data_IF_115596097728
#
_entry.id   IF_115596097728
#
_cell.length_a   1.000
_cell.length_b   1.000
_cell.length_c   1.000
_cell.angle_alpha   90.00
_cell.angle_beta   90.00
_cell.angle_gamma   90.00
#
_symmetry.space_group_name_H-M   'P 1'
#
loop_
_entity.id
_entity.type
_entity.pdbx_description
1 polymer ?
#
# COMPACT_ATOMS: atom_id res chain seq x y z
N UNK A 1 20.34 -19.10 0.68
CA UNK A 1 20.43 -17.62 0.77
C UNK A 1 20.67 -16.30 0.15
N UNK A 2 20.37 -16.23 -0.44
CA UNK A 2 21.52 -15.15 -1.35
C UNK A 2 21.22 -13.49 -0.59
N UNK A 3 22.59 -13.43 0.04
CA UNK A 3 22.06 -11.79 0.54
C UNK A 3 22.20 -10.72 -0.30
N UNK A 4 21.17 -10.09 -0.46
CA UNK A 4 20.99 -8.39 -1.07
C UNK A 4 21.58 -7.85 -0.90
N UNK A 5 22.97 -7.41 -1.54
CA UNK A 5 23.95 -5.99 -1.11
C UNK A 5 22.79 -4.69 -1.24
N UNK A 6 23.42 -4.10 -0.69
CA UNK A 6 23.12 -2.46 -0.76
C UNK A 6 23.61 -1.97 -2.62
N UNK A 7 22.50 -1.85 -3.64
CA UNK A 7 23.24 -1.31 -4.50
C UNK A 7 23.43 0.08 -4.63
N UNK A 8 23.78 0.65 -5.19
CA UNK A 8 23.94 2.20 -5.64
C UNK A 8 23.23 2.36 -6.66
N UNK A 9 22.37 3.49 -7.09
CA UNK A 9 21.82 4.37 -7.88
C UNK A 9 22.25 3.93 -9.18
N UNK A 10 23.45 4.24 -9.60
CA UNK A 10 23.90 3.09 -10.79
C UNK A 10 23.48 1.83 -11.29
N UNK A 11 23.81 0.99 -10.51
CA UNK A 11 22.79 0.04 -10.49
C UNK A 11 21.93 -0.25 -10.62
N UNK A 12 20.64 0.54 -10.48
CA UNK A 12 18.99 0.17 -10.84
C UNK A 12 18.88 0.11 -12.11
N UNK A 13 19.17 0.62 -13.17
CA UNK A 13 18.81 0.57 -14.74
C UNK A 13 19.58 -0.98 -15.38
N UNK A 14 20.80 -1.34 -14.45
CA UNK A 14 21.35 -2.67 -14.97
C UNK A 14 20.33 -4.16 -14.90
N UNK A 15 19.42 -3.76 -12.79
CA UNK A 15 19.16 -4.42 -12.26
C UNK A 15 17.73 -4.47 -12.93
N UNK A 16 17.14 -3.22 -13.22
CA UNK A 16 15.85 -3.64 -13.73
C UNK A 16 15.68 -4.29 -15.68
N UNK A 17 16.67 -3.81 -16.62
CA UNK A 17 16.82 -4.81 -17.35
C UNK A 17 16.86 -6.37 -17.03
N UNK A 18 17.78 -6.06 -16.38
CA UNK A 18 17.93 -7.57 -15.87
C UNK A 18 16.74 -8.97 -15.34
N UNK A 19 15.74 -7.68 -14.69
CA UNK A 19 14.43 -8.27 -14.47
C UNK A 19 13.69 -8.55 -15.38
N UNK A 20 13.34 -7.88 -16.44
CA UNK A 20 12.78 -7.33 -17.66
C UNK A 20 13.46 -8.23 -18.35
N UNK A 21 14.66 -9.40 -18.58
CA UNK A 21 14.63 -10.05 -19.33
C UNK A 21 14.55 -11.76 -18.70
N UNK A 22 14.43 -11.72 -17.67
CA UNK A 22 13.98 -12.87 -16.65
C UNK A 22 12.36 -12.91 -16.91
N UNK A 23 11.53 -12.00 -16.68
CA UNK A 23 10.48 -11.45 -16.76
C UNK A 23 10.18 -12.29 -18.80
N UNK A 24 10.44 -11.99 -19.81
CA UNK A 24 10.40 -12.07 -20.93
C UNK A 24 10.70 -13.34 -21.30
N UNK A 25 11.72 -14.08 -20.55
CA UNK A 25 11.92 -15.37 -20.96
C UNK A 25 11.31 -15.97 -20.08
N UNK A 26 10.91 -16.10 -18.94
CA UNK A 26 9.68 -16.69 -18.06
C UNK A 26 8.51 -17.07 -18.94
N UNK A 27 8.05 -15.71 -19.54
CA UNK A 27 6.64 -15.09 -20.28
C UNK A 27 7.00 -16.37 -21.42
N UNK A 28 7.81 -16.16 -22.46
CA UNK A 28 8.23 -16.99 -23.68
C UNK A 28 8.30 -19.04 -23.45
N UNK A 29 8.54 -19.11 -22.05
CA UNK A 29 8.29 -20.43 -21.43
C UNK A 29 7.04 -21.05 -21.11
N UNK A 30 6.02 -20.05 -21.34
CA UNK A 30 4.91 -19.98 -20.69
C UNK A 30 3.51 -20.97 -21.34
N UNK A 31 2.95 -21.73 -20.34
CA UNK A 31 1.90 -22.84 -21.26
C UNK A 31 1.57 -21.99 -22.06
N UNK A 32 1.27 -22.59 -23.15
CA UNK A 32 -0.25 -21.94 -24.24
C UNK A 32 -1.33 -22.27 -23.89
N UNK A 33 -1.65 -23.04 -22.91
CA UNK A 33 -3.13 -22.97 -22.47
C UNK A 33 -3.77 -21.88 -21.84
N UNK A 34 -2.58 -20.84 -21.03
CA UNK A 34 -2.71 -19.87 -20.21
C UNK A 34 -2.88 -18.75 -20.83
N UNK A 35 -3.88 -18.13 -20.68
CA UNK A 35 -4.19 -16.78 -21.09
C UNK A 35 -2.98 -16.31 -21.40
N UNK A 36 -3.00 -15.03 -23.02
CA UNK A 36 -1.85 -14.77 -23.40
C UNK A 36 -1.78 -13.28 -23.10
N UNK A 37 -2.16 -12.76 -21.91
CA UNK A 37 -1.95 -11.48 -21.11
C UNK A 37 -0.49 -11.47 -20.67
N UNK A 38 0.32 -11.08 -21.87
CA UNK A 38 1.68 -10.18 -21.28
C UNK A 38 1.99 -9.70 -19.82
N UNK A 39 2.58 -10.33 -19.00
CA UNK A 39 3.04 -10.05 -17.66
C UNK A 39 3.77 -8.53 -17.77
N UNK A 40 3.05 -7.81 -16.71
CA UNK A 40 3.79 -6.35 -16.55
C UNK A 40 4.71 -6.58 -15.24
N UNK A 41 5.73 -6.07 -15.76
CA UNK A 41 6.48 -6.00 -13.97
C UNK A 41 5.87 -4.57 -13.22
N UNK A 42 5.62 -4.50 -12.42
CA UNK A 42 5.56 -3.67 -11.11
C UNK A 42 6.62 -3.30 -10.54
N UNK A 43 7.77 -2.60 -10.20
CA UNK A 43 8.64 -1.85 -9.98
C UNK A 43 7.85 -1.15 -8.35
N UNK A 44 8.69 -2.18 -7.38
CA UNK A 44 8.05 -2.02 -5.71
C UNK A 44 9.46 -0.62 -5.01
N UNK A 45 8.91 0.13 -5.26
CA UNK A 45 9.61 1.39 -4.86
C UNK A 45 9.55 1.81 -3.37
N UNK A 46 8.98 1.38 -2.65
CA UNK A 46 8.53 1.41 -1.07
C UNK A 46 9.84 1.78 -0.20
N UNK A 47 9.79 2.45 0.40
CA UNK A 47 10.93 2.99 1.20
C UNK A 47 12.15 3.12 0.03
N UNK A 48 11.63 3.42 -1.10
CA UNK A 48 13.12 3.97 -1.86
C UNK A 48 13.02 5.56 -1.97
N UNK A 49 14.36 6.04 -2.30
CA UNK A 49 14.59 7.48 -2.52
C UNK A 49 13.95 8.15 -4.01
N UNK A 50 13.62 9.23 -3.87
CA UNK A 50 12.99 9.56 -5.22
C UNK A 50 13.73 9.46 -6.60
N UNK A 51 15.03 9.46 -6.15
CA UNK A 51 16.31 8.99 -6.95
C UNK A 51 16.21 7.76 -7.73
N UNK A 52 16.00 6.71 -7.45
CA UNK A 52 15.74 5.70 -7.65
C UNK A 52 14.74 5.42 -7.94
N UNK A 53 13.75 5.90 -8.23
CA UNK A 53 12.33 5.99 -9.04
C UNK A 53 12.71 6.22 -10.56
N UNK A 54 12.86 7.73 -10.54
CA UNK A 54 13.51 8.38 -11.48
C UNK A 54 14.42 7.54 -11.99
N UNK A 55 15.24 6.99 -12.02
CA UNK A 55 16.44 6.09 -12.46
C UNK A 55 15.61 4.84 -13.36
N UNK A 56 15.30 4.11 -12.40
CA UNK A 56 13.77 3.08 -13.29
C UNK A 56 12.98 3.96 -14.21
N UNK A 57 13.07 4.94 -13.88
CA UNK A 57 11.79 5.57 -15.00
C UNK A 57 12.53 5.79 -16.45
N UNK A 58 13.72 6.53 -16.47
CA UNK A 58 15.08 6.29 -16.93
C UNK A 58 15.21 5.83 -18.04
N UNK A 59 15.04 4.42 -17.22
CA UNK A 59 15.56 3.10 -17.98
C UNK A 59 14.43 2.42 -18.45
N UNK A 60 13.10 2.94 -18.64
CA UNK A 60 11.76 2.48 -19.39
C UNK A 60 10.71 2.10 -18.31
N UNK A 61 11.04 2.27 -16.84
CA UNK A 61 10.04 1.44 -16.63
C UNK A 61 8.67 2.48 -16.24
N UNK A 62 7.74 2.32 -15.95
CA UNK A 62 6.45 3.17 -16.08
C UNK A 62 5.64 2.66 -14.46
N UNK A 63 5.48 0.99 -14.69
CA UNK A 63 4.52 0.83 -13.44
C UNK A 63 5.33 0.67 -12.29
N UNK A 64 5.18 1.37 -11.08
CA UNK A 64 5.30 1.35 -9.96
C UNK A 64 4.46 0.95 -8.53
N UNK A 65 4.74 0.13 -7.79
CA UNK A 65 4.09 -0.15 -6.93
C UNK A 65 4.39 0.39 -5.34
N UNK A 66 3.58 0.77 -4.49
CA UNK A 66 3.95 1.93 -2.89
C UNK A 66 2.95 0.96 -1.76
N UNK A 67 4.02 0.86 -0.98
CA UNK A 67 2.69 0.00 0.21
C UNK A 67 2.18 1.32 1.07
N UNK A 68 2.26 2.60 1.26
CA UNK A 68 2.05 3.77 2.05
C UNK A 68 1.39 4.39 1.45
N UNK A 69 0.26 4.95 1.84
CA UNK A 69 -0.76 5.98 1.22
C UNK A 69 0.26 7.44 1.42
N UNK A 70 0.43 8.02 2.69
CA UNK A 70 1.61 8.93 2.65
C UNK A 70 2.41 9.23 2.00
N UNK A 71 3.40 8.08 1.59
CA UNK A 71 4.95 7.75 0.57
C UNK A 71 4.52 8.14 -0.53
N UNK A 72 3.34 7.41 -0.89
CA UNK A 72 2.76 7.61 -2.31
C UNK A 72 2.49 9.18 -2.80
N UNK A 73 1.43 10.35 -1.37
CA UNK A 73 1.25 11.37 -2.26
C UNK A 73 2.77 11.88 -2.04
N UNK A 74 2.97 11.97 -1.10
CA UNK A 74 4.78 12.56 -1.05
C UNK A 74 5.60 12.37 -2.38
N UNK A 75 5.60 11.28 -3.08
CA UNK A 75 6.51 10.74 -4.01
C UNK A 75 5.52 11.28 -5.44
N UNK A 76 4.15 11.27 -5.61
CA UNK A 76 3.81 11.46 -6.53
C UNK A 76 3.54 13.35 -6.85
N UNK A 77 3.09 14.29 -6.02
CA UNK A 77 3.38 15.28 -5.49
C UNK A 77 5.04 15.94 -5.72
N UNK A 78 5.67 14.93 -5.61
CA UNK A 78 7.60 15.73 -6.02
C UNK A 78 7.77 16.57 -7.31
N UNK A 79 8.79 17.66 -7.03
CA UNK A 79 8.65 18.52 -8.42
C UNK A 79 9.22 17.78 -9.50
N UNK A 80 10.33 16.63 -9.08
CA UNK A 80 10.92 15.86 -10.06
C UNK A 80 10.07 14.15 -10.26
N UNK A 81 8.93 14.26 -9.96
CA UNK A 81 7.90 13.34 -10.39
C UNK A 81 6.99 13.77 -11.43
N UNK A 82 6.77 15.06 -10.69
CA UNK A 82 4.82 16.02 -11.35
C UNK A 82 5.54 15.96 -13.18
N UNK A 83 6.65 16.24 -13.41
CA UNK A 83 6.89 15.95 -14.64
C UNK A 83 6.67 14.74 -15.80
N UNK A 84 6.77 14.00 -15.18
CA UNK A 84 7.18 12.24 -15.37
C UNK A 84 5.83 12.00 -15.69
N UNK A 85 4.70 12.25 -16.65
CA UNK A 85 3.35 12.10 -16.65
C UNK A 85 2.76 11.09 -16.49
N UNK A 86 3.33 9.73 -17.29
CA UNK A 86 3.23 8.51 -17.77
C UNK A 86 4.26 7.38 -16.92
N UNK A 87 4.16 7.80 -15.52
CA UNK A 87 3.90 6.94 -14.12
C UNK A 87 2.79 6.34 -14.41
N UNK A 88 3.07 5.25 -13.88
CA UNK A 88 1.59 4.12 -13.42
C UNK A 88 1.62 4.18 -11.63
N UNK A 89 1.13 4.82 -11.08
CA UNK A 89 0.99 4.52 -9.48
C UNK A 89 0.32 2.92 -9.07
N UNK A 90 0.67 1.54 -8.72
CA UNK A 90 0.03 0.73 -8.31
C UNK A 90 -0.04 0.76 -6.31
N UNK A 91 -1.17 1.03 -5.91
CA UNK A 91 -1.46 0.76 -4.21
C UNK A 91 -1.23 -0.48 -4.12
N UNK A 92 -0.16 -1.12 -3.46
CA UNK A 92 -0.17 -2.38 -3.37
C UNK A 92 -0.32 -2.93 -1.53
N UNK A 93 -0.48 -2.04 -0.79
CA UNK A 93 -0.37 -2.25 0.52
C UNK A 93 -1.46 -1.86 1.46
N UNK A 94 -1.49 -2.74 2.55
CA UNK A 94 -3.14 -2.34 3.36
C UNK A 94 -3.82 -1.32 3.03
N UNK A 95 -4.53 -0.99 2.46
CA UNK A 95 -5.81 -0.04 2.75
C UNK A 95 -6.81 0.41 3.56
N UNK A 96 -6.74 1.43 4.54
CA UNK A 96 -7.75 1.78 5.50
C UNK A 96 -8.83 2.44 4.68
N UNK A 97 -10.13 2.24 4.67
CA UNK A 97 -11.41 2.69 4.48
C UNK A 97 -11.09 4.17 4.37
N UNK A 98 -10.53 4.64 5.27
CA UNK A 98 -10.51 6.16 5.60
C UNK A 98 -9.54 6.98 5.32
N UNK A 99 -8.71 6.06 4.83
CA UNK A 99 -7.53 6.85 3.37
C UNK A 99 -8.02 6.96 2.26
N UNK A 100 -8.89 6.51 1.51
CA UNK A 100 -9.29 6.47 0.11
C UNK A 100 -9.67 7.74 0.12
N UNK A 101 -9.67 8.59 0.45
CA UNK A 101 -10.14 10.18 -0.33
C UNK A 101 -8.37 10.52 -0.22
N UNK A 102 -7.31 10.62 0.24
CA UNK A 102 -6.02 11.00 0.41
C UNK A 102 -5.67 9.97 -0.99
N UNK A 103 -5.70 8.71 -0.60
CA UNK A 103 -5.30 8.23 -2.05
C UNK A 103 -5.16 8.11 -3.46
N UNK A 104 -6.86 8.70 -3.44
CA UNK A 104 -7.00 9.14 -4.86
C UNK A 104 -6.45 10.19 -5.37
N UNK A 105 -6.84 11.54 -4.29
CA UNK A 105 -5.63 12.12 -4.73
C UNK A 105 -4.61 12.43 -5.21
N UNK A 106 -3.67 11.34 -5.92
CA UNK A 106 -2.47 10.61 -6.27
C UNK A 106 -2.41 10.82 -7.62
N UNK A 107 -1.58 12.07 -8.31
CA UNK A 107 -1.92 11.68 -9.92
C UNK A 107 -1.29 10.65 -10.77
N UNK A 108 -1.68 10.31 -11.48
CA UNK A 108 -1.36 8.97 -12.16
C UNK A 108 -2.04 7.78 -11.10
N UNK A 109 -2.60 7.67 -10.18
CA UNK A 109 -2.89 6.47 -9.48
C UNK A 109 -3.68 5.55 -10.43
N UNK A 110 -2.62 4.23 -11.01
CA UNK A 110 -3.31 3.47 -12.16
C UNK A 110 -4.15 2.48 -11.49
N UNK A 111 -3.57 1.64 -10.54
CA UNK A 111 -4.26 0.67 -10.12
C UNK A 111 -4.56 0.83 -8.44
N UNK A 112 -5.31 0.51 -7.82
CA UNK A 112 -5.54 -0.50 -5.94
C UNK A 112 -5.84 -1.99 -6.17
N UNK A 113 -4.47 -2.87 -5.51
CA UNK A 113 -4.41 -4.05 -6.08
C UNK A 113 -4.82 -4.69 -4.86
N UNK A 114 -5.45 -3.64 -3.25
CA UNK A 114 -5.77 -4.39 -2.37
C UNK A 114 -6.77 -4.29 -1.61
N UNK A 115 -8.39 -4.07 -2.84
CA UNK A 115 -9.57 -3.94 -2.30
C UNK A 115 -9.76 -5.52 -1.75
N UNK A 116 -10.01 -6.00 -0.42
CA UNK A 116 -10.40 -6.90 0.34
C UNK A 116 -11.65 -6.88 1.02
N UNK A 117 -12.57 -6.14 0.72
CA UNK A 117 -13.71 -6.14 1.62
C UNK A 117 -14.75 -5.46 0.96
N UNK A 118 -16.14 -5.39 0.87
CA UNK A 118 -17.63 -4.58 0.13
C UNK A 118 -16.97 -3.07 0.52
N UNK A 119 -16.82 -2.90 2.43
CA UNK A 119 -17.01 -1.77 2.54
C UNK A 119 -15.34 -1.16 2.24
N UNK A 120 -14.53 -1.65 1.63
CA UNK A 120 -13.44 -0.97 1.11
C UNK A 120 -13.58 -0.51 0.09
N UNK A 121 -14.38 -1.68 -1.30
CA UNK A 121 -14.84 -1.21 -2.87
C UNK A 121 -15.71 0.36 -2.20
N UNK A 122 -16.88 0.39 -1.79
CA UNK A 122 -17.44 1.32 -1.21
C UNK A 122 -16.73 2.32 -1.24
N UNK A 123 -16.14 2.43 -0.61
CA UNK A 123 -15.02 3.66 0.09
C UNK A 123 -14.56 4.13 -1.01
N UNK A 124 -13.65 3.32 -1.84
CA UNK A 124 -13.13 3.61 -2.62
C UNK A 124 -14.02 4.12 -3.98
N UNK A 125 -14.83 3.42 -4.19
CA UNK A 125 -15.39 4.01 -5.61
C UNK A 125 -16.87 5.38 -4.97
N UNK A 126 -16.94 5.88 -3.76
CA UNK A 126 -17.26 7.00 -3.43
C UNK A 126 -16.35 8.24 -3.85
N UNK A 127 -14.85 8.04 -2.99
CA UNK A 127 -13.90 8.82 -3.20
C UNK A 127 -13.87 8.70 -4.94
N UNK A 128 -13.11 7.90 -5.73
CA UNK A 128 -13.07 8.03 -6.93
C UNK A 128 -14.28 8.93 -7.47
N UNK A 129 -15.28 8.83 -6.95
CA UNK A 129 -16.28 9.33 -8.07
C UNK A 129 -16.26 11.13 -8.12
N UNK A 130 -16.10 11.87 -6.33
CA UNK A 130 -15.77 12.67 -6.55
C UNK A 130 -14.92 13.61 -7.46
N UNK A 131 -13.63 12.79 -7.68
CA UNK A 131 -12.72 13.29 -8.60
C UNK A 131 -13.50 13.73 -10.49
N UNK A 132 -14.84 13.17 -11.04
CA UNK A 132 -15.50 13.23 -12.00
C UNK A 132 -14.07 13.01 -12.96
N UNK A 133 -13.35 11.84 -12.90
CA UNK A 133 -12.55 11.27 -13.97
C UNK A 133 -13.08 10.63 -14.75
N UNK A 134 -12.54 10.59 -16.08
CA UNK A 134 -13.64 10.33 -17.33
C UNK A 134 -13.58 8.21 -17.19
N UNK A 135 -12.26 7.71 -16.32
CA UNK A 135 -12.15 6.75 -16.72
C UNK A 135 -12.37 6.11 -14.48
N UNK A 136 -12.71 4.92 -14.88
CA UNK A 136 -13.12 4.18 -13.56
C UNK A 136 -11.85 3.58 -13.39
N UNK A 137 -11.35 3.94 -12.15
CA UNK A 137 -10.12 3.24 -11.12
C UNK A 137 -9.99 1.74 -11.66
N UNK A 138 -8.94 1.28 -12.09
CA UNK A 138 -8.86 -0.25 -11.87
C UNK A 138 -8.42 -0.76 -10.43
N UNK A 139 -9.00 -2.27 -10.24
CA UNK A 139 -9.11 -2.99 -8.40
C UNK A 139 -8.38 -3.79 -8.89
N UNK A 140 -7.46 -4.81 -8.47
CA UNK A 140 -8.11 -5.95 -7.76
C UNK A 140 -8.34 -6.17 -6.27
N UNK A 141 -8.44 -7.57 -6.14
CA UNK A 141 -9.19 -8.43 -5.20
C UNK A 141 -7.67 -9.07 -4.73
N UNK A 142 -7.61 -8.79 -3.37
CA UNK A 142 -6.85 -9.17 -2.94
C UNK A 142 -7.31 -10.51 -1.23
N UNK A 143 -6.87 -11.73 -2.00
CA UNK A 143 -7.01 -13.15 -1.13
C UNK A 143 -6.11 -13.40 -0.65
N UNK A 144 -6.97 -13.38 0.87
CA UNK A 144 -5.53 -14.35 1.63
C UNK A 144 -5.59 -16.07 1.00
N UNK A 145 -4.49 -15.65 0.49
CA UNK A 145 -4.50 -17.78 -0.18
C UNK A 145 -3.61 -18.39 1.02
N UNK A 146 -2.93 -18.09 1.67
CA UNK A 146 -2.08 -18.60 2.66
C UNK A 146 -2.83 -19.02 4.15
N UNK A 147 -4.39 -18.92 4.35
CA UNK A 147 -5.13 -19.00 5.13
C UNK A 147 -4.57 -19.13 6.59
N UNK A 148 -3.59 -18.13 6.67
CA UNK A 148 -3.40 -17.09 8.54
C UNK A 148 -4.13 -15.95 8.43
N UNK A 149 -5.10 -16.07 9.54
CA UNK A 149 -5.79 -15.68 9.94
C UNK A 149 -5.12 -14.12 10.16
N UNK A 150 -3.99 -14.15 10.24
CA UNK A 150 -2.77 -12.71 10.49
C UNK A 150 -2.83 -12.04 9.48
N UNK A 151 -3.18 -12.45 7.78
CA UNK A 151 -2.97 -11.88 6.71
C UNK A 151 -3.93 -11.28 6.21
N UNK A 152 -4.22 -10.06 5.39
CA UNK A 152 -5.29 -8.84 5.09
C UNK A 152 -5.26 -10.09 3.51
N UNK A 153 -6.51 -9.29 2.93
CA UNK A 153 -7.15 -10.09 2.03
C UNK A 153 -8.68 -11.18 2.08
N UNK A 154 -9.52 -11.08 1.28
CA UNK A 154 -11.16 -11.81 1.74
C UNK A 154 -10.22 -13.29 1.24
N UNK A 155 -11.41 -13.83 2.27
CA UNK A 155 -11.34 -15.85 1.89
C UNK A 155 -11.89 -15.94 0.41
N UNK A 156 -11.39 -17.12 -0.13
CA UNK A 156 -11.74 -17.67 -1.30
C UNK A 156 -13.50 -17.82 -1.68
N UNK A 157 -14.02 -18.16 -0.97
CA UNK A 157 -15.32 -18.18 -0.96
C UNK A 157 -16.85 -17.07 -0.96
N UNK A 158 -15.55 -15.60 -0.72
CA UNK A 158 -16.27 -14.57 -0.42
C UNK A 158 -16.02 -13.87 -1.47
N UNK A 159 -14.56 -14.75 -2.41
CA UNK A 159 -14.27 -13.66 -3.68
C UNK A 159 -15.28 -13.62 -4.76
N UNK A 160 -15.79 -14.06 -4.99
CA UNK A 160 -17.12 -14.09 -6.23
C UNK A 160 -18.11 -13.36 -5.96
N UNK A 161 -18.53 -13.26 -4.97
CA UNK A 161 -19.63 -11.81 -4.19
C UNK A 161 -18.64 -10.77 -4.32
N UNK A 162 -17.56 -10.35 -3.63
CA UNK A 162 -17.09 -9.00 -3.46
C UNK A 162 -17.05 -8.78 -5.52
N UNK A 163 -16.23 -9.22 -6.04
CA UNK A 163 -16.41 -9.30 -7.81
C UNK A 163 -17.84 -8.80 -8.35
N UNK A 164 -18.38 -10.19 -8.37
CA UNK A 164 -19.68 -9.14 -8.55
C UNK A 164 -20.51 -7.82 -7.88
N UNK A 165 -19.79 -7.57 -6.44
CA UNK A 165 -20.27 -6.42 -5.96
C UNK A 165 -19.76 -5.30 -6.39
N UNK A 166 -18.35 -5.23 -7.46
CA UNK A 166 -17.54 -4.49 -7.70
C UNK A 166 -18.42 -4.06 -9.04
N UNK A 167 -18.88 -5.29 -9.98
CA UNK A 167 -18.95 -5.22 -10.88
C UNK A 167 -20.73 -4.85 -11.48
N UNK A 168 -21.45 -4.51 -10.25
CA UNK A 168 -23.20 -4.34 -10.19
C UNK A 168 -23.06 -3.01 -9.60
N UNK A 169 -22.02 -2.67 -8.34
CA UNK A 169 -22.67 -1.28 -7.52
C UNK A 169 -21.60 -0.28 -7.95
N UNK A 170 -20.21 -0.44 -8.17
CA UNK A 170 -18.96 0.17 -8.22
C UNK A 170 -19.02 0.88 -9.13
N UNK A 171 -19.61 1.59 -9.88
CA UNK A 171 -19.64 2.57 -11.54
C UNK A 171 -18.29 3.12 -11.62
N UNK A 172 -17.68 3.58 -10.68
CA UNK A 172 -16.46 4.31 -10.33
C UNK A 172 -15.14 3.41 -10.19
N UNK A 173 -15.31 2.03 -10.19
CA UNK A 173 -14.28 1.37 -10.40
C UNK A 173 -14.25 0.03 -11.51
N UNK A 174 -13.35 -0.33 -11.80
CA UNK A 174 -12.97 -1.30 -12.81
C UNK A 174 -12.21 -2.60 -12.58
N UNK A 175 -12.94 -3.78 -11.96
CA UNK A 175 -12.13 -4.79 -11.73
C UNK A 175 -11.78 -5.50 -12.61
N UNK A 176 -10.40 -5.64 -12.41
CA UNK A 176 -9.15 -6.00 -13.09
C UNK A 176 -8.73 -7.58 -12.97
N UNK A 177 -8.69 -7.51 -11.67
CA UNK A 177 -7.94 -9.32 -11.25
C UNK A 177 -7.86 -9.34 -9.64
N UNK A 178 -7.55 -10.45 -9.20
CA UNK A 178 -6.68 -11.42 -8.36
C UNK A 178 -5.49 -10.47 -7.89
N UNK A 179 -5.31 -10.19 -6.60
CA UNK A 179 -3.92 -10.60 -6.28
C UNK A 179 -3.52 -11.36 -4.91
N UNK A 180 -2.94 -12.29 -4.92
CA UNK A 180 -2.07 -12.76 -3.36
C UNK A 180 -0.55 -12.16 -2.90
N UNK A 181 -0.44 -11.78 -1.98
CA UNK A 181 0.84 -11.92 -1.44
C UNK A 181 1.49 -13.33 -1.19
N UNK A 182 0.65 -14.31 -0.96
CA UNK A 182 1.00 -15.86 -0.64
C UNK A 182 1.63 -15.72 0.62
N UNK A 183 2.30 -17.46 1.09
CA UNK A 183 3.41 -17.70 2.08
C UNK A 183 4.95 -17.10 1.51
N UNK A 184 5.30 -16.85 2.75
CA UNK A 184 6.62 -16.94 2.18
C UNK A 184 8.10 -18.01 1.85
N UNK A 185 8.44 -18.00 1.58
CA UNK A 185 9.67 -18.87 1.13
C UNK A 185 8.86 -20.21 0.92
N UNK A 186 8.13 -20.40 0.13
CA UNK A 186 7.75 -21.69 -0.70
C UNK A 186 8.81 -22.31 -1.07
N UNK A 187 8.89 -23.79 -0.76
CA UNK A 187 9.97 -24.79 -1.26
C UNK A 187 9.92 -25.27 -2.48
N UNK A 188 10.13 -24.91 -3.80
CA UNK A 188 9.48 -25.75 -4.67
C UNK A 188 10.08 -26.92 -5.25
N UNK A 189 10.72 -27.51 -4.39
CA UNK A 189 11.09 -28.61 -4.58
C UNK A 189 10.46 -29.70 -4.44
N UNK A 190 9.17 -28.90 -3.34
CA UNK A 190 8.09 -29.76 -2.87
C UNK A 190 6.63 -29.61 -4.09
N UNK A 191 6.96 -29.27 -5.25
CA UNK A 191 5.89 -28.90 -6.53
C UNK A 191 5.44 -27.14 -6.12
N UNK A 192 4.41 -27.26 -7.01
CA UNK A 192 4.04 -25.36 -7.24
C UNK A 192 3.34 -24.94 -6.52
N UNK A 193 3.54 -24.12 -6.51
CA UNK A 193 3.29 -23.23 -4.68
C UNK A 193 1.70 -23.01 -4.56
N UNK A 194 1.24 -23.50 -3.27
CA UNK A 194 -0.34 -23.94 -3.33
C UNK A 194 -0.84 -22.88 -2.77
N UNK A 195 -0.04 -21.38 -2.45
CA UNK A 195 -1.27 -20.17 -3.27
C UNK A 195 -1.42 -19.27 -4.55
N UNK A 196 -0.57 -19.63 -5.32
CA UNK A 196 -0.67 -18.94 -6.96
C UNK A 196 -1.75 -20.24 -7.45
N UNK A 197 -1.71 -21.46 -6.83
CA UNK A 197 -2.68 -22.41 -7.27
C UNK A 197 -4.38 -22.71 -7.01
N UNK A 198 -4.19 -21.70 -5.74
CA UNK A 198 -5.64 -21.39 -4.86
C UNK A 198 -5.80 -20.30 -5.97
N UNK A 199 -5.15 -19.27 -6.09
CA UNK A 199 -5.27 -17.88 -6.82
C UNK A 199 -5.87 -18.00 -8.06
N UNK A 200 -4.98 -19.05 -9.07
CA UNK A 200 -5.41 -19.43 -10.29
C UNK A 200 -6.88 -20.23 -10.23
N UNK A 201 -7.07 -20.81 -9.27
CA UNK A 201 -8.59 -21.66 -9.14
C UNK A 201 -9.54 -20.27 -8.67
N UNK A 202 -9.13 -19.61 -7.70
CA UNK A 202 -10.27 -18.01 -7.69
C UNK A 202 -10.49 -17.74 -8.76
N UNK A 203 -9.60 -17.50 -9.29
CA UNK A 203 -9.96 -16.90 -10.90
C UNK A 203 -10.83 -17.65 -11.85
N UNK A 204 -10.98 -18.53 -12.11
CA UNK A 204 -11.69 -19.53 -12.55
C UNK A 204 -13.12 -20.02 -12.05
N UNK A 205 -13.52 -19.89 -10.77
CA UNK A 205 -14.47 -20.11 -10.18
C UNK A 205 -14.99 -18.42 -10.30
N UNK A 206 -15.22 -17.58 -10.47
CA UNK A 206 -14.84 -16.10 -10.54
C UNK A 206 -15.51 -15.88 -12.39
N UNK A 207 -14.48 -16.63 -13.18
CA UNK A 207 -15.09 -16.17 -14.84
C UNK A 207 -15.91 -17.45 -14.66
N UNK A 208 -16.34 -18.31 -14.24
CA UNK A 208 -17.34 -19.32 -14.42
C UNK A 208 -18.46 -18.81 -13.72
N UNK A 209 -18.86 -18.42 -12.87
CA UNK A 209 -19.51 -18.07 -12.16
C UNK A 209 -20.42 -16.33 -12.99
N UNK A 210 -19.48 -15.89 -13.18
CA UNK A 210 -19.63 -14.45 -13.50
C UNK A 210 -19.42 -14.30 -15.11
N UNK A 211 -19.78 -15.20 -15.36
CA UNK A 211 -19.35 -14.94 -17.10
C UNK A 211 -18.11 -14.28 -17.53
N UNK A 212 -17.32 -14.27 -16.72
CA UNK A 212 -15.78 -13.33 -17.43
C UNK A 212 -14.82 -13.78 -18.28
N UNK A 213 -14.37 -13.57 -19.51
CA UNK A 213 -13.06 -14.30 -20.12
C UNK A 213 -11.84 -14.12 -18.85
N UNK A 214 -11.29 -15.37 -19.00
CA UNK A 214 -9.79 -15.47 -18.64
C UNK A 214 -8.81 -14.28 -18.96
N UNK A 215 -9.02 -14.08 -20.03
CA UNK A 215 -7.87 -13.12 -20.70
C UNK A 215 -8.61 -11.93 -19.92
N UNK A 216 -9.44 -11.42 -19.33
CA UNK A 216 -9.55 -10.05 -18.56
C UNK A 216 -9.63 -10.56 -17.12
N UNK A 217 -9.20 -11.57 -16.58
CA UNK A 217 -9.04 -11.30 -14.98
C UNK A 217 -7.58 -11.56 -15.47
N UNK A 218 -6.80 -10.22 -14.77
CA UNK A 218 -5.28 -10.37 -14.70
C UNK A 218 -5.07 -11.27 -13.14
N UNK A 219 -3.72 -11.78 -12.62
CA UNK A 219 -3.32 -12.50 -11.28
C UNK A 219 -2.26 -11.53 -11.31
N UNK A 220 -2.14 -11.15 -9.93
CA UNK A 220 -1.07 -10.38 -9.25
C UNK A 220 -0.67 -11.33 -8.82
N UNK A 221 0.63 -11.88 -8.86
CA UNK A 221 1.35 -12.89 -7.99
C UNK A 221 2.76 -13.05 -8.22
N UNK A 222 3.82 -12.75 -7.32
CA UNK A 222 5.29 -13.50 -7.38
C UNK A 222 5.89 -12.51 -7.44
N UNK A 223 7.19 -12.24 -6.83
CA UNK A 223 7.93 -11.33 -5.86
C UNK A 223 9.39 -11.42 -6.68
N UNK A 224 10.11 -10.71 -5.86
CA UNK A 224 11.59 -11.07 -6.05
C UNK A 224 11.87 -12.46 -6.17
N UNK A 225 11.87 -13.76 -5.32
CA UNK A 225 12.06 -14.45 -5.28
C UNK A 225 11.43 -15.80 -5.91
N UNK A 226 10.15 -15.69 -6.49
CA UNK A 226 9.55 -16.37 -7.29
C UNK A 226 8.59 -15.74 -8.36
N UNK A 227 9.30 -14.75 -8.86
CA UNK A 227 8.25 -13.99 -9.78
C UNK A 227 8.57 -15.18 -11.20
N UNK A 228 9.33 -15.44 -11.64
CA UNK A 228 9.51 -16.50 -12.98
C UNK A 228 8.84 -17.50 -12.83
N UNK A 229 8.29 -18.17 -11.49
CA UNK A 229 7.69 -19.67 -11.68
C UNK A 229 6.27 -18.62 -11.40
N UNK A 230 5.44 -17.56 -10.67
CA UNK A 230 4.41 -17.16 -10.64
C UNK A 230 4.21 -16.74 -12.49
N UNK A 231 4.99 -16.11 -13.12
CA UNK A 231 4.69 -16.25 -14.49
C UNK A 231 4.03 -17.71 -15.42
N UNK A 232 5.04 -18.45 -15.05
CA UNK A 232 5.31 -20.04 -15.62
C UNK A 232 3.74 -20.24 -14.94
N UNK A 233 3.06 -19.80 -13.64
CA UNK A 233 1.63 -20.35 -13.44
C UNK A 233 0.90 -19.36 -14.12
N UNK A 234 1.06 -18.61 -14.59
CA UNK A 234 0.34 -17.63 -15.34
C UNK A 234 -0.32 -16.43 -14.31
N UNK A 235 0.73 -15.18 -13.81
CA UNK A 235 1.01 -14.15 -13.38
C UNK A 235 0.97 -13.11 -14.88
N UNK A 236 -0.21 -12.18 -14.81
CA UNK A 236 -0.25 -10.77 -15.54
C UNK A 236 0.62 -10.17 -14.74
N UNK A 237 1.02 -10.05 -13.79
CA UNK A 237 1.35 -8.89 -12.56
C UNK A 237 2.35 -9.61 -11.80
N UNK A 238 3.77 -8.90 -11.76
CA UNK A 238 4.62 -9.67 -10.65
C UNK A 238 5.31 -8.28 -10.57
N UNK A 239 5.24 -8.29 -8.71
CA UNK A 239 5.75 -7.00 -8.19
C UNK A 239 6.87 -7.12 -7.57
N UNK A 240 7.78 -6.62 -8.00
CA UNK A 240 9.91 -6.70 -8.08
C UNK A 240 10.67 -5.50 -7.22
N UNK A 241 10.90 -5.92 -6.14
CA UNK A 241 11.49 -5.10 -5.53
C UNK A 241 12.97 -5.14 -5.33
N UNK A 242 13.27 -5.74 -4.10
CA UNK A 242 14.72 -6.16 -3.75
C UNK A 242 15.56 -6.95 -4.58
N UNK A 243 15.07 -7.07 -5.77
CA UNK A 243 15.74 -7.45 -6.51
C UNK A 243 16.08 -5.70 -8.11
N UNK A 244 15.76 -5.31 -7.79
CA UNK A 244 15.82 -4.14 -8.43
C UNK A 244 16.57 -3.06 -7.77
N UNK A 245 16.23 -2.88 -6.43
CA UNK A 245 16.34 -1.26 -5.91
C UNK A 245 17.07 -1.98 -4.44
N UNK A 246 17.93 -3.26 -5.02
CA UNK A 246 19.01 -3.66 -3.41
C UNK A 246 18.03 -3.94 -2.20
N UNK A 247 19.13 -4.14 -1.20
CA UNK A 247 18.78 -4.69 0.11
C UNK A 247 18.05 -2.57 0.51
N UNK A 248 17.16 -3.02 1.69
CA UNK A 248 16.96 -1.39 2.48
C UNK A 248 18.18 -0.65 3.11
N UNK A 249 18.32 0.45 3.31
CA UNK A 249 19.29 0.99 3.34
C UNK A 249 18.61 1.39 5.23
N UNK A 250 19.72 0.44 6.25
CA UNK A 250 19.00 0.66 7.50
C UNK A 250 18.95 1.85 7.98
N UNK A 251 17.91 2.61 8.69
CA UNK A 251 17.12 3.71 9.26
C UNK A 251 18.46 4.24 9.83
N UNK A 252 19.41 5.35 9.45
CA UNK A 252 20.39 5.43 10.80
C UNK A 252 19.33 6.60 11.43
N UNK A 253 19.83 5.93 12.73
CA UNK A 253 19.13 6.98 13.70
C UNK A 253 19.97 8.32 13.84
N UNK A 254 18.93 9.19 13.56
CA UNK A 254 19.61 11.07 13.58
C UNK A 254 19.91 10.87 15.40
N UNK A 255 21.41 11.10 15.07
CA UNK A 255 22.00 11.34 16.61
C UNK A 255 21.96 12.80 16.33
N UNK A 256 21.00 13.63 16.84
CA UNK A 256 20.94 15.05 16.71
C UNK A 256 22.11 15.65 18.16
N UNK A 257 23.54 15.10 17.49
CA UNK A 257 24.79 16.11 18.74
C UNK A 257 24.55 17.23 18.09
N UNK A 258 24.20 18.03 19.07
CA UNK A 258 24.47 19.96 19.43
C UNK A 258 25.53 20.23 19.86
N UNK A 259 25.71 20.74 18.44
CA UNK A 259 27.61 21.25 18.88
C UNK A 259 27.18 22.80 20.09
N UNK A 260 28.09 22.29 21.31
CA UNK A 260 28.27 23.46 22.13
C UNK A 260 29.65 23.55 21.66
N UNK A 261 29.84 24.93 21.68
CA UNK A 261 31.30 25.41 21.39
C UNK A 261 31.85 25.43 22.97
N UNK A 262 32.92 25.13 22.94
CA UNK A 262 34.03 25.41 24.37
C UNK A 262 34.69 26.94 24.35
N UNK A 263 34.02 27.94 24.86
CA UNK A 263 35.12 28.84 25.16
C UNK A 263 34.86 29.04 26.80
N UNK A 264 36.44 28.75 27.44
CA UNK A 264 36.68 28.61 28.35
C UNK A 264 36.41 30.51 28.97
N UNK A 265 36.41 30.57 30.52
CA UNK A 265 35.98 31.43 31.48
C UNK A 265 36.36 31.05 32.47
N UNK A 266 37.14 31.41 33.44
CA UNK A 266 37.66 31.25 34.48
C UNK A 266 37.27 31.74 35.96
N UNK A 267 36.67 31.13 36.56
CA UNK A 267 36.69 31.93 38.13
C UNK A 267 36.43 30.97 39.32
N UNK A 268 37.93 30.42 40.07
CA UNK A 268 37.92 30.42 41.57
C UNK A 268 37.12 31.56 42.51
N UNK A 269 36.61 31.70 43.55
CA UNK A 269 36.74 30.66 44.91
C UNK A 269 35.46 31.47 45.52
N UNK A 270 35.12 30.17 46.59
CA UNK A 270 34.93 30.00 47.99
C UNK A 270 33.88 29.53 48.58
N UNK A 271 33.58 28.29 49.23
CA UNK A 271 34.18 27.95 50.94
C UNK A 271 32.67 28.26 51.62
N UNK A 272 32.44 26.83 52.77
CA UNK A 272 31.52 27.31 53.90
C UNK A 272 30.44 26.95 53.36
N UNK A 273 29.68 25.52 53.84
CA UNK A 273 29.90 25.44 55.47
C UNK A 273 28.18 25.86 55.70
N UNK A 274 26.94 25.09 56.62
CA UNK A 274 27.10 23.91 57.44
C UNK A 274 25.37 23.65 56.86
N UNK A 275 25.06 22.26 57.71
CA UNK A 275 23.99 22.55 58.86
C UNK A 275 22.36 22.56 58.34
N UNK A 276 21.71 21.64 58.62
CA UNK A 276 21.12 20.61 59.16
C UNK A 276 19.59 20.36 59.19
N UNK A 277 19.31 19.18 59.41
CA UNK A 277 17.80 18.97 59.93
C UNK A 277 16.70 19.18 59.27
N UNK A 278 15.95 18.28 58.99
CA UNK A 278 15.18 17.33 59.64
C UNK A 278 13.68 18.25 59.84
N UNK A 279 12.54 17.87 58.61
CA UNK A 279 11.26 16.88 58.84
C UNK A 279 10.84 17.78 60.55
N UNK A 280 9.51 17.60 60.01
CA UNK A 280 7.79 17.72 60.43
C UNK A 280 7.16 17.77 59.65
N UNK A 281 5.56 16.70 59.44
CA UNK A 281 4.79 16.35 59.07
C UNK A 281 3.52 17.03 59.72
N UNK A 282 2.21 17.44 58.39
CA UNK A 282 1.19 17.09 58.53
C UNK A 282 0.43 17.89 59.46
N UNK A 283 -0.64 17.60 58.58
CA UNK A 283 -1.99 18.20 58.88
C UNK A 283 -3.34 19.26 58.36
N UNK A 284 -3.97 19.70 57.47
CA UNK A 284 -4.83 20.83 57.33
C UNK A 284 -5.93 20.89 55.99
N UNK A 285 -6.84 19.69 56.04
CA UNK A 285 -8.23 19.99 55.31
C UNK A 285 -8.77 21.09 56.33
N UNK A 286 -10.29 21.47 55.65
CA UNK A 286 -10.89 21.46 54.32
C UNK A 286 -11.45 22.69 53.91
N UNK A 287 -12.00 23.03 52.53
CA UNK A 287 -13.60 23.60 52.81
C UNK A 287 -13.74 24.31 51.26
N UNK A 288 -14.83 24.34 51.03
CA UNK A 288 -16.19 25.07 50.39
C UNK A 288 -15.63 24.97 48.70
N UNK A 289 -16.54 24.21 47.89
CA UNK A 289 -17.69 24.26 47.36
C UNK A 289 -18.65 25.67 47.32
N UNK A 290 -19.32 25.73 46.30
CA UNK A 290 -20.82 25.53 45.77
C UNK A 290 -21.07 26.49 45.01
N UNK A 291 -21.59 26.18 43.85
CA UNK A 291 -23.04 26.88 43.31
C UNK A 291 -22.63 27.77 42.28
N UNK A 292 -23.62 28.32 40.89
CA UNK A 292 -24.95 27.30 40.79
C UNK A 292 -25.06 27.98 39.46
N UNK A 293 -25.80 26.85 38.33
CA UNK A 293 -26.96 27.28 37.65
C UNK A 293 -26.90 28.29 36.69
N UNK A 294 -27.57 27.71 35.50
CA UNK A 294 -29.21 27.58 34.39
C UNK A 294 -29.45 29.23 34.47
N UNK A 295 -29.69 29.54 33.00
CA UNK A 295 -31.26 29.46 32.69
C UNK A 295 -31.42 29.42 31.03
N UNK A 296 -32.16 28.66 30.68
CA UNK A 296 -33.10 28.15 29.58
C UNK A 296 -33.53 29.83 29.11
N UNK A 297 -34.44 29.39 27.76
CA UNK A 297 -36.17 29.48 27.06
C UNK A 297 -35.88 29.70 25.47
N UNK A 298 -36.37 28.76 24.93
CA UNK A 298 -37.55 28.70 24.63
C UNK A 298 -37.81 29.63 23.25
N UNK A 299 -38.57 28.78 22.23
CA UNK A 299 -39.93 28.80 21.91
C UNK A 299 -40.06 28.41 20.35
N UNK A 300 -41.25 28.00 20.17
CA UNK A 300 -41.83 27.00 19.17
C UNK A 300 -42.59 27.96 18.21
N UNK A 301 -42.34 27.15 17.01
CA UNK A 301 -43.80 27.07 16.32
C UNK A 301 -43.51 26.72 14.52
N UNK A 302 -44.56 24.93 14.39
CA UNK A 302 -45.41 25.31 13.30
C UNK A 302 -45.41 25.91 11.83
N UNK A 303 -45.61 25.18 10.84
CA UNK A 303 -46.80 24.35 9.99
C UNK A 303 -46.72 24.20 8.80
N UNK A 304 -47.11 23.15 8.39
CA UNK A 304 -48.35 22.92 7.19
C UNK A 304 -47.65 22.62 5.84
N UNK A 305 -47.70 21.72 5.62
CA UNK A 305 -48.01 21.32 3.84
C UNK A 305 -48.51 21.59 2.57
N UNK A 306 -48.17 21.43 2.14
CA UNK A 306 -49.37 21.22 0.60
C UNK A 306 -49.02 20.70 -0.46
N UNK A 307 -49.54 20.17 -1.03
CA UNK A 307 -49.45 19.24 -2.15
C UNK A 307 -49.97 19.43 -3.52
N UNK A 308 -49.67 18.75 -4.47
CA UNK A 308 -50.45 18.77 -6.20
C UNK A 308 -49.40 19.24 -7.14
N UNK A 309 -48.82 19.12 -7.96
CA UNK A 309 -49.58 18.90 -9.54
C UNK A 309 -48.46 18.11 -9.97
#
# INVERSE_FOLDING_TARGET
MKRFGILSMEGVGSALRSVISRVKEATAKRSSELPKTAPRLVAVSKLKSLDYVIEAYDNGQRHFGENYVKELIEKSKDVKIQPLNDIRWHFIGHLQSNKCNNLVGVPNLFMVETVDSVKLANSLNISWGKLNKPSPLNVMIQVNTSKEESKSGCLRDQCAELVEHIITHCAHLKFSGLMTIGEMNHDWSQGPNPDFTTLVDCRKDICEKLSLSLENVELSMGMSSDFEEAILMGSTNVRVGSTIFGARQPKQASNVSSMQGSTQLTSQEANLSDASQQNVTKDGLPNLAALNTDNSTDRDSHTALNSTT
#
